data_IF_243499715881
#
_entry.id   IF_243499715881
#
_cell.length_a   1.000
_cell.length_b   1.000
_cell.length_c   1.000
_cell.angle_alpha   90.00
_cell.angle_beta   90.00
_cell.angle_gamma   90.00
#
_symmetry.space_group_name_H-M   'P 1'
#
loop_
_entity.id
_entity.type
_entity.pdbx_description
1 polymer ?
#
# COMPACT_ATOMS: atom_id res chain seq x y z
N UNK A 1 12.71 0.36 -2.97
CA UNK A 1 12.77 0.43 -4.57
C UNK A 1 12.21 -0.26 -5.30
N UNK A 2 12.13 -0.30 -6.79
CA UNK A 2 11.06 -1.03 -7.54
C UNK A 2 12.10 -1.32 -8.23
N UNK A 3 12.05 -2.87 -8.96
CA UNK A 3 13.09 -3.61 -9.82
C UNK A 3 12.50 -2.83 -11.22
N UNK A 4 13.17 -3.49 -12.00
CA UNK A 4 13.07 -2.93 -13.35
C UNK A 4 12.27 -3.83 -14.34
N UNK A 5 11.05 -3.01 -14.30
CA UNK A 5 9.97 -3.52 -15.07
C UNK A 5 8.94 -2.58 -15.53
N UNK A 6 7.79 -3.01 -16.12
CA UNK A 6 7.11 -2.07 -17.27
C UNK A 6 6.51 -0.88 -16.41
N UNK A 7 6.16 -1.25 -14.97
CA UNK A 7 5.61 -0.01 -13.92
C UNK A 7 7.07 0.92 -13.57
N UNK A 8 8.07 0.42 -13.73
CA UNK A 8 9.52 1.47 -13.50
C UNK A 8 10.01 2.14 -13.88
N UNK A 9 10.70 3.38 -13.65
CA UNK A 9 11.16 4.24 -14.22
C UNK A 9 12.54 3.83 -14.58
N UNK A 10 12.91 2.77 -14.74
CA UNK A 10 14.54 2.30 -14.93
C UNK A 10 15.76 3.17 -13.65
N UNK A 11 15.06 3.97 -12.43
CA UNK A 11 15.95 4.23 -11.31
C UNK A 11 15.62 4.18 -10.21
N UNK A 12 14.74 2.79 -10.06
CA UNK A 12 14.27 2.18 -8.92
C UNK A 12 13.28 2.59 -8.11
N UNK A 13 12.32 3.76 -9.05
CA UNK A 13 11.27 4.34 -8.78
C UNK A 13 10.15 3.71 -9.78
N UNK A 14 8.69 3.89 -9.22
CA UNK A 14 7.42 3.59 -9.78
C UNK A 14 7.07 4.93 -10.70
N UNK A 15 7.00 4.67 -12.01
CA UNK A 15 6.92 6.01 -13.01
C UNK A 15 6.27 6.99 -12.25
N UNK A 16 5.07 6.75 -11.91
CA UNK A 16 4.04 8.00 -11.37
C UNK A 16 4.76 8.54 -10.17
N UNK A 17 5.70 8.01 -9.44
CA UNK A 17 6.64 8.76 -8.50
C UNK A 17 8.13 9.70 -9.00
N UNK A 18 8.57 9.08 -10.14
CA UNK A 18 9.46 9.59 -11.28
C UNK A 18 9.82 10.70 -11.10
N UNK A 19 9.35 11.94 -11.22
CA UNK A 19 9.48 12.88 -11.29
C UNK A 19 9.19 13.85 -9.75
N UNK A 20 8.99 13.24 -8.99
CA UNK A 20 8.10 13.33 -7.81
C UNK A 20 9.85 13.22 -7.30
N UNK A 21 10.63 11.87 -7.36
CA UNK A 21 11.97 11.11 -6.74
C UNK A 21 13.11 12.28 -6.84
N UNK A 22 13.05 12.43 -8.28
CA UNK A 22 13.82 13.21 -8.88
C UNK A 22 14.05 14.93 -8.68
N UNK A 23 12.61 15.68 -8.56
CA UNK A 23 12.38 17.10 -7.68
C UNK A 23 12.97 16.67 -6.36
N UNK A 24 12.93 16.12 -5.43
CA UNK A 24 13.19 15.60 -3.72
C UNK A 24 14.27 14.83 -3.83
N UNK A 25 15.41 14.67 -5.12
CA UNK A 25 16.34 14.12 -5.11
C UNK A 25 16.85 12.87 -4.23
N UNK A 26 15.75 12.27 -4.22
CA UNK A 26 15.68 10.81 -2.99
C UNK A 26 16.52 9.33 -3.73
N UNK A 27 17.35 9.61 -2.63
CA UNK A 27 17.87 8.31 -3.22
C UNK A 27 17.62 6.76 -3.35
N UNK A 28 18.45 6.06 -4.11
CA UNK A 28 17.64 4.76 -3.78
C UNK A 28 18.45 4.02 -3.23
N UNK A 29 17.61 3.33 -2.53
CA UNK A 29 18.62 2.57 -1.05
C UNK A 29 19.22 0.77 -1.74
N UNK A 30 18.07 -0.04 -2.03
CA UNK A 30 18.30 -1.27 -2.99
C UNK A 30 17.53 -1.73 -3.49
N UNK A 31 17.23 -2.71 -3.95
CA UNK A 31 16.80 -3.38 -4.90
C UNK A 31 16.29 -4.97 -4.23
N UNK A 32 15.11 -5.59 -4.36
CA UNK A 32 15.07 -7.09 -3.38
C UNK A 32 15.23 -6.78 -2.10
N UNK A 33 16.00 -6.89 -1.63
CA UNK A 33 16.01 -7.87 0.30
C UNK A 33 16.50 -6.01 0.67
N UNK A 34 16.05 -5.75 1.79
CA UNK A 34 16.62 -4.73 2.43
C UNK A 34 17.71 -5.33 3.06
N UNK A 35 18.66 -3.93 3.02
CA UNK A 35 19.72 -3.92 3.70
C UNK A 35 20.51 -2.61 4.31
N UNK A 36 20.80 -2.66 5.71
CA UNK A 36 21.14 -2.19 6.82
C UNK A 36 22.50 -1.20 6.26
N UNK A 37 23.33 -1.86 5.60
CA UNK A 37 24.45 -1.26 4.87
C UNK A 37 24.26 -0.21 4.25
N UNK A 38 23.41 -0.46 3.40
CA UNK A 38 22.55 0.72 2.54
C UNK A 38 21.87 2.03 3.10
N UNK A 39 21.27 1.87 4.00
CA UNK A 39 20.82 2.46 4.71
C UNK A 39 21.22 3.21 5.77
N UNK A 40 22.54 2.97 6.27
CA UNK A 40 23.71 3.52 6.93
C UNK A 40 24.76 4.55 6.09
N UNK A 41 24.68 4.17 4.96
CA UNK A 41 25.30 5.25 4.04
C UNK A 41 24.82 6.17 3.88
N UNK A 42 23.07 6.16 3.93
CA UNK A 42 22.52 7.52 3.70
C UNK A 42 22.61 8.50 5.35
N UNK A 43 22.87 7.56 6.20
CA UNK A 43 23.42 8.75 8.17
C UNK A 43 21.71 9.16 8.24
N UNK A 44 20.92 8.31 8.04
CA UNK A 44 19.27 8.89 8.48
C UNK A 44 19.20 8.89 9.58
N UNK A 45 18.40 10.66 9.90
CA UNK A 45 18.41 10.63 11.48
C UNK A 45 17.11 9.88 11.84
N UNK A 46 16.15 9.44 11.01
CA UNK A 46 15.18 8.42 11.27
C UNK A 46 14.74 7.53 9.94
N UNK A 47 14.26 6.29 10.59
CA UNK A 47 14.31 5.12 9.93
C UNK A 47 12.55 4.88 10.25
N UNK A 48 12.25 4.49 8.98
CA UNK A 48 10.55 3.74 8.85
C UNK A 48 10.70 2.34 8.31
N UNK A 49 10.22 1.77 9.14
CA UNK A 49 9.97 0.10 8.51
C UNK A 49 8.71 0.06 8.59
N UNK A 50 8.41 -0.85 7.60
CA UNK A 50 6.61 -1.42 7.39
C UNK A 50 6.76 -2.36 7.97
N UNK A 51 5.99 -3.11 9.32
CA UNK A 51 5.33 -4.05 9.98
C UNK A 51 4.72 -5.35 8.83
N UNK A 52 4.69 -4.85 7.61
CA UNK A 52 4.00 -5.88 7.02
C UNK A 52 4.58 -5.95 5.22
N UNK A 53 3.87 -6.80 4.89
CA UNK A 53 4.73 -6.48 3.26
C UNK A 53 5.89 -7.81 3.35
N UNK A 54 5.80 -8.05 2.02
CA UNK A 54 7.03 -8.99 1.46
C UNK A 54 8.07 -8.63 1.49
N UNK A 55 8.54 -7.76 1.58
CA UNK A 55 9.99 -6.34 1.31
C UNK A 55 9.81 -5.38 2.31
N UNK A 56 9.44 -6.11 4.09
CA UNK A 56 9.45 -5.48 4.94
C UNK A 56 11.02 -5.75 5.43
N UNK A 57 11.31 -4.69 6.01
CA UNK A 57 12.70 -4.71 6.81
C UNK A 57 12.74 -5.27 8.23
N UNK A 58 11.45 -5.98 8.89
CA UNK A 58 11.29 -6.13 10.19
C UNK A 58 12.66 -7.27 10.70
N UNK A 59 13.01 -7.89 9.80
CA UNK A 59 14.44 -8.80 10.26
C UNK A 59 15.73 -8.00 10.57
N UNK A 60 15.65 -6.94 10.05
CA UNK A 60 16.89 -5.97 10.33
C UNK A 60 16.61 -5.06 11.60
N UNK A 61 15.22 -4.77 12.30
CA UNK A 61 15.10 -4.03 13.15
C UNK A 61 16.38 -3.47 13.83
N UNK A 62 16.20 -4.86 14.65
CA UNK A 62 17.71 -4.41 15.48
C UNK A 62 18.91 -4.11 14.98
N UNK A 63 19.20 -4.32 13.79
CA UNK A 63 20.49 -3.42 13.06
C UNK A 63 19.96 -2.14 12.75
N UNK A 64 19.05 -1.97 11.75
CA UNK A 64 18.37 -0.48 11.53
C UNK A 64 18.69 0.15 13.09
N UNK A 65 18.18 -0.06 14.26
CA UNK A 65 17.85 0.92 15.06
C UNK A 65 19.21 1.25 16.05
N UNK A 66 20.69 0.55 15.59
CA UNK A 66 21.77 1.35 16.16
C UNK A 66 22.15 1.81 14.86
N UNK A 67 21.51 2.32 13.83
CA UNK A 67 21.65 3.08 12.86
C UNK A 67 21.28 5.06 13.12
N UNK A 68 20.13 4.54 13.36
CA UNK A 68 19.20 6.09 13.99
C UNK A 68 17.78 5.46 14.73
N UNK A 69 17.24 6.55 15.24
CA UNK A 69 15.56 5.96 15.77
C UNK A 69 14.87 5.18 14.58
N UNK A 70 14.73 4.11 14.90
CA UNK A 70 13.69 3.48 13.57
C UNK A 70 12.08 3.09 14.24
N UNK A 71 11.42 3.65 13.33
CA UNK A 71 9.99 3.58 13.66
C UNK A 71 8.94 2.81 12.90
N UNK A 72 8.41 1.43 13.61
CA UNK A 72 7.78 0.68 12.81
C UNK A 72 6.24 1.21 12.36
N UNK A 73 5.69 1.29 11.32
CA UNK A 73 4.69 1.44 10.74
C UNK A 73 3.93 0.36 9.98
N UNK A 74 2.65 0.07 10.70
CA UNK A 74 1.63 -0.25 9.91
C UNK A 74 0.49 0.31 9.30
N UNK A 75 0.78 -0.32 7.71
CA UNK A 75 -0.26 0.55 7.04
C UNK A 75 -1.81 -0.40 6.47
N UNK A 76 -1.59 -1.45 6.54
CA UNK A 76 -2.62 -2.71 6.06
C UNK A 76 -4.04 -2.87 7.47
N UNK A 77 -3.76 -2.04 8.29
CA UNK A 77 -4.75 -2.22 9.65
C UNK A 77 -5.53 -0.42 9.73
N UNK A 78 -5.42 0.32 8.53
CA UNK A 78 -6.04 1.83 8.90
C UNK A 78 -5.73 2.30 7.42
N UNK A 79 -6.94 3.37 7.51
CA UNK A 79 -6.83 4.46 6.15
C UNK A 79 -6.37 5.09 6.13
N UNK A 80 -5.53 5.74 5.10
CA UNK A 80 -4.42 6.57 4.06
C UNK A 80 -4.69 7.77 5.14
N UNK A 81 -5.58 8.11 5.28
CA UNK A 81 -5.51 9.26 5.87
C UNK A 81 -5.05 9.36 7.01
N UNK A 82 -5.20 8.25 8.40
CA UNK A 82 -5.05 8.20 8.97
C UNK A 82 -3.14 7.60 9.44
N UNK A 83 -2.86 6.62 8.38
CA UNK A 83 -1.64 6.95 7.70
C UNK A 83 -0.52 8.29 8.17
N UNK A 84 -1.67 8.96 6.44
CA UNK A 84 -0.98 10.43 6.24
C UNK A 84 -0.44 11.09 7.72
N UNK A 85 -2.01 11.07 8.34
CA UNK A 85 -1.86 11.91 9.87
C UNK A 85 -0.57 11.28 11.11
N UNK A 86 -0.26 9.98 10.75
CA UNK A 86 1.03 9.76 11.31
C UNK A 86 2.11 9.69 10.89
N UNK A 87 2.13 10.17 9.83
CA UNK A 87 3.25 10.46 9.46
C UNK A 87 3.38 12.18 9.65
N UNK A 88 2.69 12.62 9.09
CA UNK A 88 2.62 14.10 9.38
C UNK A 88 3.06 14.71 11.41
N UNK A 89 2.62 13.80 12.02
CA UNK A 89 2.74 13.73 13.65
C UNK A 89 4.28 13.41 13.71
N UNK A 90 4.89 12.43 12.72
CA UNK A 90 6.26 11.77 13.07
C UNK A 90 7.52 12.57 12.79
N UNK A 91 6.50 13.49 11.56
CA UNK A 91 7.77 14.19 10.85
C UNK A 91 7.83 15.76 11.19
N UNK A 92 6.56 16.02 11.68
CA UNK A 92 6.41 17.90 12.39
C UNK A 92 5.15 18.50 11.10
N UNK A 93 4.82 17.30 10.10
CA UNK A 93 4.00 18.27 8.91
C UNK A 93 2.42 18.25 8.66
N UNK A 94 2.04 17.86 10.31
CA UNK A 94 0.25 17.83 10.73
C UNK A 94 -0.15 18.79 10.22
N UNK A 95 0.05 19.70 9.82
CA UNK A 95 -1.03 20.61 9.25
C UNK A 95 -1.05 20.49 7.62
N UNK A 96 0.01 19.99 7.42
CA UNK A 96 0.32 19.53 5.60
C UNK A 96 -0.55 18.57 5.38
N UNK A 97 -0.19 17.18 6.55
CA UNK A 97 -1.56 16.23 6.45
C UNK A 97 -2.80 16.50 6.50
N UNK A 98 -2.69 16.96 7.09
CA UNK A 98 -4.23 17.40 7.30
C UNK A 98 -5.33 18.63 5.97
N UNK A 99 -4.62 19.59 5.49
CA UNK A 99 -4.76 20.39 4.35
C UNK A 99 -4.81 19.28 3.39
N UNK A 100 -3.91 18.02 2.96
CA UNK A 100 -4.11 17.42 1.58
C UNK A 100 -4.82 16.43 1.99
N UNK A 101 -5.25 15.47 3.42
CA UNK A 101 -6.95 15.11 3.60
C UNK A 101 -7.76 15.91 2.75
N UNK A 102 -8.22 17.08 3.55
CA UNK A 102 -9.40 17.93 3.28
C UNK A 102 -9.18 18.48 1.72
N UNK A 103 -8.24 18.37 1.04
CA UNK A 103 -8.34 18.95 0.17
C UNK A 103 -8.58 17.27 -1.20
N UNK A 104 -8.04 15.84 -0.78
CA UNK A 104 -8.58 14.90 -1.47
C UNK A 104 -10.01 14.61 -0.73
N UNK A 105 -10.48 14.50 -0.05
CA UNK A 105 -11.92 14.37 0.48
C UNK A 105 -13.25 15.24 -0.16
N UNK A 106 -12.72 16.76 -0.28
CA UNK A 106 -13.98 17.77 -1.20
C UNK A 106 -13.54 17.08 -2.47
N UNK A 107 -12.16 16.67 -2.98
CA UNK A 107 -12.69 15.93 -4.71
C UNK A 107 -13.65 14.61 -4.79
N UNK A 108 -13.18 13.69 -3.53
CA UNK A 108 -14.18 12.68 -3.27
C UNK A 108 -15.67 12.68 -3.85
N UNK A 109 -15.70 13.76 -2.52
CA UNK A 109 -17.19 14.22 -2.42
C UNK A 109 -18.09 14.80 -3.62
N UNK A 110 -16.92 15.84 -4.41
CA UNK A 110 -17.36 16.44 -5.69
C UNK A 110 -17.94 14.87 -6.85
N UNK A 111 -16.42 14.32 -6.88
CA UNK A 111 -17.34 13.12 -7.43
C UNK A 111 -18.15 12.06 -7.50
N UNK A 112 -18.38 11.96 -6.22
CA UNK A 112 -19.34 10.83 -6.15
C UNK A 112 -20.93 11.27 -6.88
N UNK A 113 -21.10 12.64 -6.56
CA UNK A 113 -22.31 13.47 -6.41
C UNK A 113 -22.29 13.18 -8.29
N UNK A 114 -21.46 13.06 -9.28
CA UNK A 114 -21.07 12.64 -10.29
C UNK A 114 -21.23 11.49 -11.17
N UNK A 115 -21.06 10.37 -10.42
CA UNK A 115 -20.93 9.21 -10.67
C UNK A 115 -22.27 8.12 -10.91
N UNK A 116 -22.63 7.24 -11.43
CA UNK A 116 -23.46 6.64 -11.71
C UNK A 116 -22.99 5.21 -11.26
N UNK A 117 -23.44 4.67 -10.02
CA UNK A 117 -22.66 3.04 -9.99
C UNK A 117 -23.65 1.51 -10.91
N UNK A 118 -22.26 1.42 -10.63
CA UNK A 118 -23.01 -0.45 -11.37
C UNK A 118 -24.09 -1.36 -10.43
N UNK A 119 -24.37 -2.12 -10.85
CA UNK A 119 -25.01 -2.88 -10.56
C UNK A 119 -24.43 -3.63 -8.84
N UNK A 120 -24.62 -3.32 -7.44
CA UNK A 120 -23.87 -3.42 -6.35
C UNK A 120 -24.39 -5.19 -5.81
N UNK A 121 -23.77 -5.97 -5.16
CA UNK A 121 -22.40 -5.18 -4.81
C UNK A 121 -21.15 -5.80 -5.75
N UNK A 122 -20.34 -5.27 -5.46
CA UNK A 122 -18.76 -5.38 -6.75
C UNK A 122 -17.41 -5.88 -6.04
N UNK A 123 -16.94 -6.43 -6.81
CA UNK A 123 -15.16 -7.27 -6.18
C UNK A 123 -14.25 -6.44 -6.68
N UNK A 124 -13.58 -5.56 -6.21
CA UNK A 124 -12.19 -4.86 -6.18
C UNK A 124 -11.34 -5.76 -6.42
N UNK A 125 -10.31 -5.92 -7.21
CA UNK A 125 -8.87 -7.16 -7.60
C UNK A 125 -8.07 -6.16 -8.23
N UNK A 126 -7.13 -7.13 -7.99
CA UNK A 126 -5.89 -7.01 -9.28
C UNK A 126 -5.30 -7.96 -9.38
N UNK A 127 -5.69 -8.61 -11.27
CA UNK A 127 -4.88 -9.59 -11.60
C UNK A 127 -3.58 -9.86 -12.00
N UNK A 128 -3.13 -10.95 -11.76
CA UNK A 128 -1.88 -10.97 -11.86
C UNK A 128 -1.88 -12.57 -12.97
N UNK A 129 -1.81 -12.14 -14.56
CA UNK A 129 -1.33 -12.95 -15.50
C UNK A 129 -0.74 -14.16 -14.92
N UNK A 130 0.77 -14.03 -15.26
CA UNK A 130 2.05 -14.80 -14.98
C UNK A 130 1.53 -15.62 -13.99
N UNK A 131 0.68 -15.47 -12.90
CA UNK A 131 0.82 -15.99 -11.29
C UNK A 131 -0.54 -16.66 -11.42
N UNK A 132 -1.67 -16.63 -12.54
CA UNK A 132 -2.97 -17.04 -12.72
C UNK A 132 -3.58 -16.79 -11.23
N UNK A 133 -3.25 -15.80 -10.20
CA UNK A 133 -3.63 -14.71 -9.26
C UNK A 133 -4.25 -13.80 -8.84
N UNK A 134 -5.00 -13.43 -7.81
CA UNK A 134 -5.85 -12.44 -7.88
C UNK A 134 -5.67 -11.79 -6.47
N UNK A 135 -5.30 -10.85 -6.34
CA UNK A 135 -4.93 -9.95 -4.95
C UNK A 135 -6.38 -9.08 -4.87
N UNK A 136 -7.70 -9.72 -3.79
CA UNK A 136 -8.68 -9.22 -3.68
C UNK A 136 -8.81 -7.94 -2.60
N UNK A 137 -9.40 -6.42 -2.71
CA UNK A 137 -9.07 -5.85 -1.60
C UNK A 137 -10.43 -5.99 -0.72
N UNK A 138 -9.85 -5.98 0.19
CA UNK A 138 -10.76 -6.34 1.31
C UNK A 138 -11.44 -4.33 1.87
N UNK A 139 -12.04 -4.69 2.56
CA UNK A 139 -12.91 -3.64 3.38
C UNK A 139 -12.06 -2.53 4.33
N UNK A 140 -10.92 -3.46 4.64
CA UNK A 140 -9.58 -2.47 5.40
C UNK A 140 -8.61 -1.66 4.12
N UNK A 141 -8.61 -2.49 3.10
CA UNK A 141 -7.73 -2.23 2.48
C UNK A 141 -8.29 -0.34 1.73
N UNK A 142 -7.06 0.43 1.87
CA UNK A 142 -7.40 2.04 1.45
C UNK A 142 -8.04 1.72 0.05
N UNK A 143 -8.11 0.80 -1.24
CA UNK A 143 -8.36 1.23 -2.23
C UNK A 143 -10.02 0.36 -1.50
N UNK A 144 -10.17 -0.44 -0.88
CA UNK A 144 -11.71 -0.66 -0.61
C UNK A 144 -12.43 0.31 0.55
N UNK A 145 -11.88 1.09 0.86
CA UNK A 145 -12.22 2.56 1.99
C UNK A 145 -12.34 3.59 1.17
N UNK A 146 -11.69 3.59 -0.67
CA UNK A 146 -11.91 4.48 -1.15
C UNK A 146 -13.23 4.29 -1.70
N UNK A 147 -13.31 2.96 -2.55
CA UNK A 147 -14.71 2.17 -3.06
C UNK A 147 -16.02 2.96 -2.11
N UNK A 148 -15.64 2.15 -0.96
CA UNK A 148 -17.01 2.28 -0.06
C UNK A 148 -17.53 4.12 0.47
N UNK A 149 -16.48 5.00 0.16
CA UNK A 149 -16.72 6.29 0.16
C UNK A 149 -17.43 6.79 -0.82
N UNK A 150 -16.93 6.50 -2.14
CA UNK A 150 -17.84 6.35 -3.55
C UNK A 150 -18.83 6.01 -3.63
N UNK A 151 -19.52 4.77 -2.65
CA UNK A 151 -20.76 4.67 -2.38
C UNK A 151 -21.16 2.90 -2.63
N UNK A 152 -19.84 2.70 -3.19
CA UNK A 152 -20.03 0.73 -3.50
C UNK A 152 -19.95 0.09 -2.52
N UNK A 153 -20.67 -0.77 -2.40
CA UNK A 153 -20.99 -1.92 -1.62
C UNK A 153 -19.64 -3.46 -1.96
N UNK A 154 -18.90 -3.47 -1.50
CA UNK A 154 -17.36 -4.61 -1.56
C UNK A 154 -18.64 -5.88 -1.38
N UNK A 155 -18.80 -6.67 -2.34
CA UNK A 155 -18.70 -8.03 -2.06
C UNK A 155 -18.11 -8.96 -1.08
N UNK A 156 -18.79 -9.79 -0.15
CA UNK A 156 -18.18 -10.15 0.75
C UNK A 156 -17.63 -11.50 -0.12
N UNK A 157 -16.28 -12.23 0.47
CA UNK A 157 -15.90 -13.40 -0.19
C UNK A 157 -16.21 -14.13 0.26
N UNK A 158 -16.68 -15.47 -0.25
CA UNK A 158 -17.48 -16.67 -0.17
C UNK A 158 -16.53 -17.52 1.08
N UNK A 159 -17.20 -17.78 2.07
CA UNK A 159 -16.46 -18.69 3.64
C UNK A 159 -15.70 -19.94 2.63
N UNK A 160 -14.50 -20.23 3.84
CA UNK A 160 -14.32 -21.61 3.21
C UNK A 160 -12.56 -21.32 2.19
N UNK A 161 -12.43 -20.01 1.61
CA UNK A 161 -11.79 -20.06 0.72
C UNK A 161 -10.22 -19.78 1.21
N UNK A 162 -9.33 -20.61 0.85
CA UNK A 162 -8.07 -20.40 1.24
C UNK A 162 -7.61 -19.48 1.09
N UNK A 163 -7.00 -18.70 1.31
CA UNK A 163 -6.36 -17.56 0.65
C UNK A 163 -4.67 -17.89 1.11
N UNK A 164 -3.53 -17.69 -0.23
CA UNK A 164 -2.49 -17.59 -0.10
C UNK A 164 -1.81 -16.28 0.55
N UNK A 165 -0.85 -16.91 1.72
CA UNK A 165 0.00 -16.03 2.46
C UNK A 165 1.26 -16.07 1.83
N UNK A 166 2.02 -15.75 0.64
CA UNK A 166 2.63 -15.68 -0.02
C UNK A 166 3.52 -13.94 -0.12
N UNK A 167 2.50 -13.24 0.19
CA UNK A 167 2.78 -11.81 0.59
C UNK A 167 3.05 -11.33 2.39
N UNK A 168 3.10 -12.92 2.87
CA UNK A 168 2.73 -12.19 4.58
C UNK A 168 1.76 -12.67 5.19
N UNK A 169 1.00 -11.92 6.29
CA UNK A 169 -0.14 -12.06 6.82
C UNK A 169 -0.28 -10.46 6.44
N UNK A 170 -1.57 -10.84 5.73
CA UNK A 170 -2.35 -9.25 5.78
C UNK A 170 -3.62 -9.53 6.18
N UNK A 171 -4.14 -8.20 6.17
CA UNK A 171 -5.58 -7.85 6.64
C UNK A 171 -5.95 -6.84 4.91
N UNK A 172 -5.44 -6.08 4.62
CA UNK A 172 -5.66 -5.16 3.20
C UNK A 172 -6.01 -6.22 2.10
N UNK A 173 -6.10 -7.51 2.02
CA UNK A 173 -6.02 -8.03 1.16
C UNK A 173 -6.08 -9.65 1.12
N UNK A 174 -6.64 -10.12 0.02
CA UNK A 174 -6.72 -12.15 0.23
C UNK A 174 -6.52 -12.39 -1.62
N UNK A 175 -5.72 -13.01 -1.06
CA UNK A 175 -4.96 -13.64 -2.36
C UNK A 175 -5.23 -14.99 -2.93
N UNK A 176 -5.94 -14.85 -4.04
CA UNK A 176 -6.53 -16.49 -4.60
C UNK A 176 -5.98 -16.48 -5.88
N UNK A 177 -5.88 -17.97 -6.22
CA UNK A 177 -5.13 -18.35 -7.44
C UNK A 177 -5.99 -20.13 -7.71
N UNK A 178 -5.96 -20.06 -9.31
CA UNK A 178 -6.21 -21.46 -9.42
C UNK A 178 -8.06 -21.73 -8.95
N UNK A 179 -8.56 -22.52 -8.57
CA UNK A 179 -9.91 -22.71 -8.26
C UNK A 179 -10.68 -21.92 -7.24
N UNK A 180 -10.03 -21.38 -6.26
CA UNK A 180 -10.36 -20.58 -5.55
C UNK A 180 -10.38 -19.43 -6.46
N UNK A 181 -9.70 -18.89 -7.19
CA UNK A 181 -10.18 -17.21 -7.92
C UNK A 181 -11.17 -17.26 -8.42
N UNK A 182 -11.93 -18.44 -9.53
CA UNK A 182 -12.92 -18.72 -10.20
C UNK A 182 -14.44 -18.97 -8.43
N UNK A 183 -14.44 -19.32 -7.91
CA UNK A 183 -15.35 -19.56 -6.62
C UNK A 183 -15.07 -17.85 -5.78
N UNK A 184 -14.02 -17.47 -5.93
CA UNK A 184 -13.77 -15.77 -4.93
C UNK A 184 -14.60 -14.86 -6.07
N UNK A 185 -14.74 -15.31 -7.17
CA UNK A 185 -15.60 -13.82 -8.49
C UNK A 185 -17.08 -14.62 -8.53
N UNK A 186 -17.31 -15.50 -8.05
CA UNK A 186 -18.68 -16.07 -8.57
C UNK A 186 -19.66 -15.25 -7.21
N UNK A 187 -19.27 -13.61 -6.53
CA UNK A 187 -20.14 -13.22 -6.03
C UNK A 187 -21.24 -12.36 -6.85
#
# INVERSE_FOLDING_TARGET
TTPNNRVADGQGFLRQWSEVAKARKLARLYIGEPSAEAVAAQMPDLILISATGGDSAMTLYDQLSTIAPTLIINYDDKSWQALLTQLGNITGHEQQAAERIAEFDKKLAALKEQMKLPPQPVTALVYTAAAHSANIWTKESAQGQLLEQLGFTLADLPGGLHASQSQGKRHDIVQLGGENLAAGLNG
#
